data_IF_159022707153
#
_entry.id   IF_159022707153
#
_cell.length_a   1.000
_cell.length_b   1.000
_cell.length_c   1.000
_cell.angle_alpha   90.00
_cell.angle_beta   90.00
_cell.angle_gamma   90.00
#
_symmetry.space_group_name_H-M   'P 1'
#
loop_
_entity.id
_entity.type
_entity.pdbx_description
1 polymer ?
#
# COMPACT_ATOMS: atom_id res chain seq x y z
N UNK A 1 10.82 -30.08 8.33
CA UNK A 1 11.27 -29.21 7.41
C UNK A 1 12.10 -28.06 8.11
N UNK A 2 13.24 -27.16 7.54
CA UNK A 2 13.86 -26.22 8.29
C UNK A 2 12.71 -25.18 8.16
N UNK A 3 12.53 -24.23 8.88
CA UNK A 3 11.42 -23.20 8.64
C UNK A 3 12.45 -21.70 8.23
N UNK A 4 12.71 -21.64 7.04
CA UNK A 4 13.56 -20.58 6.84
C UNK A 4 12.92 -19.69 5.87
N UNK A 5 11.42 -19.47 5.34
CA UNK A 5 10.97 -18.33 4.87
C UNK A 5 10.26 -17.84 6.28
N UNK A 6 10.48 -16.79 6.01
CA UNK A 6 10.11 -15.81 7.05
C UNK A 6 9.43 -14.66 6.48
N UNK A 7 8.52 -14.13 7.30
CA UNK A 7 7.48 -13.11 6.84
C UNK A 7 6.89 -12.12 7.87
N UNK A 8 7.11 -10.78 7.95
CA UNK A 8 6.83 -9.46 8.84
C UNK A 8 5.41 -9.39 8.84
N UNK A 9 4.44 -9.37 9.94
CA UNK A 9 3.34 -8.90 9.68
C UNK A 9 3.04 -7.42 10.40
N UNK A 10 2.69 -6.58 9.65
CA UNK A 10 2.35 -5.80 9.65
C UNK A 10 0.92 -5.15 9.98
N UNK A 11 1.04 -4.30 10.82
CA UNK A 11 0.08 -3.89 11.53
C UNK A 11 -0.56 -3.03 12.08
N UNK A 12 -1.94 -2.22 12.39
CA UNK A 12 -1.53 -1.10 13.66
C UNK A 12 -3.13 -1.02 14.66
N UNK A 13 -2.50 -1.11 16.14
CA UNK A 13 -3.85 -1.19 17.21
C UNK A 13 -3.54 -2.93 17.09
N UNK A 14 -3.39 -4.10 16.27
CA UNK A 14 -3.60 -4.93 16.84
C UNK A 14 -4.10 -5.59 15.69
N UNK A 15 -4.50 -4.73 14.48
CA UNK A 15 -5.15 -5.34 13.44
C UNK A 15 -4.29 -5.01 12.28
N UNK A 16 -3.66 -6.79 11.95
CA UNK A 16 -3.27 -6.65 10.39
C UNK A 16 -3.55 -5.81 9.08
N UNK A 17 -2.58 -5.21 8.69
CA UNK A 17 -2.99 -4.45 7.66
C UNK A 17 -2.97 -5.45 6.32
N UNK A 18 -4.26 -5.78 5.29
CA UNK A 18 -4.53 -6.60 4.13
C UNK A 18 -3.61 -7.18 3.26
N UNK A 19 -2.11 -6.27 3.15
CA UNK A 19 -0.90 -6.61 2.52
C UNK A 19 -0.18 -7.75 3.67
N UNK A 20 0.17 -7.53 4.84
CA UNK A 20 -0.01 -8.46 5.63
C UNK A 20 -0.15 -9.95 5.40
N UNK A 21 -1.71 -10.40 5.05
CA UNK A 21 -1.87 -11.45 4.50
C UNK A 21 -1.23 -11.91 2.95
N UNK A 22 -1.55 -10.89 2.01
CA UNK A 22 -1.19 -11.58 0.75
C UNK A 22 0.04 -11.67 0.93
N UNK A 23 1.27 -11.30 1.87
CA UNK A 23 2.59 -11.87 1.57
C UNK A 23 2.84 -12.88 2.93
N UNK A 24 1.66 -13.51 3.49
CA UNK A 24 1.94 -14.59 4.28
C UNK A 24 1.19 -15.81 2.89
N UNK A 25 0.53 -15.44 2.29
CA UNK A 25 -0.16 -16.13 0.63
C UNK A 25 1.08 -16.42 0.03
N UNK A 26 2.18 -15.59 -0.30
CA UNK A 26 3.30 -15.10 -1.21
C UNK A 26 4.57 -16.35 -0.25
N UNK A 27 4.62 -16.23 0.73
CA UNK A 27 5.29 -16.62 1.97
C UNK A 27 5.34 -18.37 1.51
N UNK A 28 3.73 -18.61 1.67
CA UNK A 28 3.42 -20.38 1.49
C UNK A 28 3.86 -20.53 0.39
N UNK A 29 3.19 -20.08 -1.17
CA UNK A 29 3.81 -20.30 -1.98
C UNK A 29 5.28 -20.75 -2.09
N UNK A 30 5.94 -20.02 -2.01
CA UNK A 30 7.48 -20.14 -1.69
C UNK A 30 7.93 -20.99 -0.87
N UNK A 31 7.24 -21.38 0.52
CA UNK A 31 7.93 -22.11 1.07
C UNK A 31 7.55 -23.88 0.49
N UNK A 32 6.19 -23.65 0.11
CA UNK A 32 5.83 -25.04 -1.00
C UNK A 32 6.92 -25.52 -1.77
N UNK A 33 7.53 -24.14 -2.81
CA UNK A 33 8.50 -24.77 -4.08
C UNK A 33 9.58 -25.22 -3.54
N UNK A 34 10.12 -24.74 -1.96
CA UNK A 34 11.40 -24.81 -1.42
C UNK A 34 11.38 -25.96 -0.50
N UNK A 35 10.16 -26.72 -0.01
CA UNK A 35 10.04 -27.97 0.80
C UNK A 35 10.18 -27.11 2.46
N UNK A 36 9.88 -25.78 2.48
CA UNK A 36 10.51 -25.05 3.74
C UNK A 36 9.24 -25.04 4.66
N UNK A 37 9.28 -24.82 6.10
CA UNK A 37 8.01 -23.65 6.25
C UNK A 37 8.29 -22.51 6.26
N UNK A 38 6.74 -21.52 6.96
CA UNK A 38 6.36 -20.55 7.37
C UNK A 38 6.74 -19.81 8.56
N UNK A 39 7.77 -19.26 9.00
CA UNK A 39 7.77 -18.79 10.08
C UNK A 39 7.30 -17.15 10.06
N UNK A 40 6.12 -16.41 10.94
CA UNK A 40 5.67 -15.46 10.51
C UNK A 40 6.45 -14.66 12.14
N UNK A 41 6.95 -13.73 11.64
CA UNK A 41 7.13 -12.47 12.89
C UNK A 41 6.38 -11.17 13.22
N UNK A 42 5.83 -11.46 14.15
CA UNK A 42 4.33 -10.47 14.74
C UNK A 42 4.92 -9.78 16.17
N UNK A 43 5.09 -8.52 16.18
CA UNK A 43 5.94 -7.53 17.07
C UNK A 43 5.18 -6.41 17.39
N UNK A 44 4.63 -6.35 18.93
CA UNK A 44 3.68 -5.48 19.58
C UNK A 44 3.37 -5.59 20.57
N UNK A 45 2.41 -4.87 21.00
CA UNK A 45 1.77 -5.09 22.18
C UNK A 45 0.73 -5.85 22.30
N UNK A 46 -0.36 -6.53 22.70
CA UNK A 46 -1.36 -7.62 22.50
C UNK A 46 -1.71 -8.33 21.58
N UNK A 47 -1.08 -8.62 21.01
CA UNK A 47 -0.47 -8.94 19.68
C UNK A 47 -0.84 -10.55 19.28
N UNK A 48 -1.05 -11.39 20.61
CA UNK A 48 -1.95 -12.38 20.73
C UNK A 48 -2.77 -13.23 19.50
N UNK A 49 -3.45 -12.17 19.51
CA UNK A 49 -4.89 -12.88 18.52
C UNK A 49 -4.16 -12.41 17.22
N UNK A 50 -3.38 -11.85 16.93
CA UNK A 50 -2.57 -12.09 15.14
C UNK A 50 -1.48 -12.91 15.30
N UNK A 51 -1.11 -12.88 16.30
CA UNK A 51 0.00 -14.44 16.18
C UNK A 51 -0.78 -15.35 15.40
N UNK A 52 -2.10 -15.79 16.13
CA UNK A 52 -3.24 -16.91 16.20
C UNK A 52 -3.53 -16.84 14.42
N UNK A 53 -3.90 -16.06 14.31
CA UNK A 53 -4.39 -15.33 12.69
C UNK A 53 -3.45 -15.35 11.65
N UNK A 54 -2.34 -15.18 12.18
CA UNK A 54 -1.25 -15.76 11.15
C UNK A 54 -0.74 -16.91 10.86
N UNK A 55 -1.39 -18.08 11.64
CA UNK A 55 -1.47 -19.57 11.43
C UNK A 55 -2.55 -19.67 10.93
N UNK A 56 -3.36 -19.32 10.81
CA UNK A 56 -4.87 -19.40 10.09
C UNK A 56 -4.74 -18.41 8.57
N UNK A 57 -3.50 -17.55 8.51
CA UNK A 57 -3.71 -17.35 6.53
C UNK A 57 -2.61 -18.13 6.30
N UNK A 58 -1.62 -19.40 6.89
CA UNK A 58 -1.04 -20.45 6.23
C UNK A 58 0.83 -20.41 6.76
N UNK A 59 1.10 -19.49 7.99
CA UNK A 59 2.27 -19.37 9.01
C UNK A 59 2.10 -21.15 9.43
N UNK A 60 3.54 -22.15 9.97
CA UNK A 60 3.75 -22.72 10.65
C UNK A 60 4.28 -22.39 11.84
N UNK A 61 4.72 -21.66 11.85
CA UNK A 61 5.36 -20.91 13.00
C UNK A 61 5.22 -19.24 13.47
N UNK A 62 4.59 -18.92 14.80
CA UNK A 62 5.01 -17.10 15.03
C UNK A 62 6.26 -17.38 15.72
N UNK A 63 6.66 -15.85 15.13
CA UNK A 63 7.91 -15.95 16.82
C UNK A 63 7.03 -14.30 16.93
N UNK A 64 6.76 -14.59 18.06
CA UNK A 64 5.92 -13.39 18.65
C UNK A 64 6.71 -12.26 19.89
N UNK A 65 6.75 -10.97 19.81
CA UNK A 65 7.42 -9.92 20.45
C UNK A 65 6.15 -9.61 20.88
N UNK A 66 5.91 -9.74 22.38
CA UNK A 66 4.43 -8.80 22.60
C UNK A 66 4.89 -7.97 24.15
N UNK A 67 5.31 -6.83 24.26
CA UNK A 67 5.62 -5.75 25.25
C UNK A 67 4.94 -4.36 24.94
N UNK A 68 4.32 -3.71 25.91
CA UNK A 68 4.05 -2.43 25.95
C UNK A 68 5.26 -1.53 25.33
N UNK A 69 6.63 -1.80 25.28
CA UNK A 69 7.51 -0.80 24.75
C UNK A 69 7.56 -0.78 23.17
N UNK A 70 6.99 -2.20 22.59
CA UNK A 70 5.99 -2.52 21.24
C UNK A 70 4.60 -1.84 20.67
N UNK A 71 4.39 -0.77 21.85
CA UNK A 71 2.71 -0.36 21.19
C UNK A 71 3.09 0.40 20.25
N UNK A 72 3.69 1.26 19.89
CA UNK A 72 3.41 2.19 19.10
C UNK A 72 5.02 1.79 18.35
N UNK A 73 4.92 2.06 16.82
CA UNK A 73 5.99 1.42 15.70
C UNK A 73 7.06 2.44 15.98
N UNK A 74 8.15 2.03 16.19
CA UNK A 74 9.57 3.04 16.14
C UNK A 74 10.62 1.91 15.50
N UNK A 75 11.02 2.67 14.63
CA UNK A 75 12.17 1.68 13.50
C UNK A 75 13.07 1.28 14.15
N UNK A 76 13.86 1.74 14.72
CA UNK A 76 15.05 1.55 15.60
C UNK A 76 14.81 0.19 16.70
N UNK A 77 13.49 -0.05 17.21
CA UNK A 77 13.60 -1.55 18.40
C UNK A 77 12.92 -2.62 17.28
N UNK A 78 12.18 -1.95 15.98
CA UNK A 78 11.73 -3.41 15.22
C UNK A 78 12.66 -3.69 14.30
N UNK A 79 13.17 -2.57 13.67
CA UNK A 79 14.82 -3.17 12.71
C UNK A 79 15.72 -4.05 13.86
N UNK A 80 15.97 -3.85 14.67
CA UNK A 80 16.80 -4.42 15.62
C UNK A 80 16.27 -6.07 15.65
N UNK A 81 14.84 -5.89 16.68
CA UNK A 81 14.18 -7.16 17.11
C UNK A 81 14.04 -8.06 15.32
N UNK A 82 13.41 -7.82 14.20
CA UNK A 82 13.21 -8.30 13.30
C UNK A 82 14.97 -8.88 12.52
N UNK A 83 15.60 -8.09 12.77
CA UNK A 83 17.31 -8.31 12.17
C UNK A 83 17.35 -9.78 12.82
N UNK A 84 17.46 -9.53 13.90
CA UNK A 84 17.81 -10.70 15.25
C UNK A 84 16.65 -12.20 14.99
N UNK A 85 15.82 -12.00 14.71
CA UNK A 85 14.65 -13.10 14.87
C UNK A 85 15.14 -13.74 13.29
N UNK A 86 15.52 -12.96 12.50
CA UNK A 86 15.38 -13.46 10.86
C UNK A 86 16.94 -13.46 10.24
N UNK A 87 17.79 -14.03 10.95
CA UNK A 87 19.49 -13.39 10.33
C UNK A 87 19.55 -14.78 10.13
N UNK A 88 19.02 -16.01 10.09
CA UNK A 88 19.17 -17.14 9.69
C UNK A 88 18.23 -17.16 8.41
N UNK A 89 17.25 -16.58 8.25
CA UNK A 89 16.02 -16.55 7.19
C UNK A 89 17.23 -16.89 5.77
N UNK A 90 16.30 -17.56 5.36
CA UNK A 90 16.76 -17.80 4.18
C UNK A 90 16.08 -16.35 2.58
N UNK A 91 15.08 -16.41 2.78
CA UNK A 91 13.98 -15.18 2.31
C UNK A 91 12.82 -14.64 3.42
N UNK A 92 13.14 -13.38 3.76
CA UNK A 92 12.39 -12.59 4.28
C UNK A 92 11.40 -11.52 3.47
N UNK A 93 10.29 -11.83 3.85
CA UNK A 93 8.74 -11.12 3.17
C UNK A 93 8.19 -9.94 4.10
N UNK A 94 8.23 -8.73 3.46
CA UNK A 94 7.08 -7.69 3.82
C UNK A 94 6.45 -6.94 3.20
N UNK A 95 4.98 -6.92 3.17
CA UNK A 95 4.36 -6.39 2.65
C UNK A 95 5.36 -4.63 2.43
N UNK A 96 4.17 -4.06 1.64
CA UNK A 96 5.05 -2.91 1.37
C UNK A 96 3.92 -1.49 1.79
N UNK A 97 4.18 -1.23 2.70
CA UNK A 97 4.07 -0.27 3.27
C UNK A 97 5.03 0.89 4.04
N UNK A 98 4.19 2.58 4.88
CA UNK A 98 4.45 3.14 4.83
C UNK A 98 6.19 2.89 5.72
N UNK A 99 5.87 1.97 6.97
CA UNK A 99 6.55 1.73 8.26
C UNK A 99 7.42 0.81 7.47
N UNK A 100 6.86 -0.50 6.87
CA UNK A 100 7.71 -1.49 6.21
C UNK A 100 8.82 -0.75 5.19
N UNK A 101 9.08 0.16 4.21
CA UNK A 101 9.54 0.55 3.47
C UNK A 101 10.85 0.61 4.18
N UNK A 102 10.69 1.72 5.14
CA UNK A 102 11.90 1.93 6.41
C UNK A 102 12.80 0.70 6.88
N UNK A 103 11.78 -0.10 7.50
CA UNK A 103 12.06 -0.98 8.33
C UNK A 103 13.07 -2.39 7.51
N UNK A 104 12.55 -2.40 6.21
CA UNK A 104 13.48 -3.66 5.33
C UNK A 104 14.47 -2.90 4.90
N UNK A 105 14.79 -1.98 4.43
CA UNK A 105 15.84 -0.90 4.33
C UNK A 105 16.59 -0.79 5.80
N UNK A 106 16.54 -0.66 6.86
CA UNK A 106 17.55 -1.05 8.36
C UNK A 106 17.61 -2.38 8.56
N UNK A 107 16.37 -3.43 8.45
CA UNK A 107 17.13 -4.96 8.31
C UNK A 107 17.92 -5.45 7.01
N UNK A 108 17.82 -4.94 6.06
CA UNK A 108 19.31 -4.83 5.21
C UNK A 108 20.37 -4.57 5.30
N UNK A 109 20.62 -3.82 6.09
CA UNK A 109 21.61 -2.67 6.32
C UNK A 109 22.75 -3.81 7.46
N UNK A 110 21.72 -4.10 8.41
CA UNK A 110 21.85 -4.66 9.46
C UNK A 110 22.47 -6.24 9.61
N UNK A 111 21.91 -6.98 8.37
CA UNK A 111 22.13 -8.16 7.53
C UNK A 111 22.93 -8.67 6.63
N UNK A 112 23.84 -7.06 6.53
CA UNK A 112 24.62 -7.25 5.12
C UNK A 112 23.94 -7.94 3.45
N UNK A 113 22.73 -7.78 3.74
CA UNK A 113 22.28 -7.89 2.09
C UNK A 113 21.43 -6.99 1.59
N UNK A 114 21.14 -7.75 0.84
CA UNK A 114 20.38 -6.43 -0.50
C UNK A 114 19.05 -7.08 -0.37
N UNK A 115 18.05 -5.95 -0.76
CA UNK A 115 16.66 -6.45 -0.74
C UNK A 115 16.62 -5.79 -2.34
N UNK A 116 14.87 -5.90 -2.43
CA UNK A 116 14.13 -6.25 -3.86
C UNK A 116 12.71 -5.24 -2.86
N UNK A 117 12.76 -3.93 -2.86
CA UNK A 117 11.42 -2.82 -2.95
C UNK A 117 10.31 -3.55 -4.02
N UNK A 118 9.08 -3.15 -3.68
CA UNK A 118 7.99 -3.06 -4.00
C UNK A 118 7.66 -3.83 -5.25
N UNK A 119 7.95 -5.01 -5.26
CA UNK A 119 7.81 -6.54 -5.92
C UNK A 119 6.37 -6.63 -6.29
N UNK A 120 6.12 -7.02 -7.52
CA UNK A 120 4.58 -6.80 -8.31
C UNK A 120 4.89 -8.20 -8.85
N UNK A 121 5.83 -9.11 -9.06
CA UNK A 121 5.60 -10.92 -9.66
C UNK A 121 7.09 -11.44 -9.29
N UNK A 122 7.52 -12.54 -9.14
CA UNK A 122 8.51 -13.03 -9.35
C UNK A 122 8.54 -14.58 -9.95
N UNK A 123 9.81 -14.89 -10.32
CA UNK A 123 10.45 -16.32 -10.84
C UNK A 123 10.95 -16.51 -10.01
N UNK A 124 11.44 -18.21 -9.75
CA UNK A 124 12.19 -18.92 -9.42
C UNK A 124 13.44 -19.27 -10.04
N UNK A 125 14.63 -19.22 -9.72
CA UNK A 125 15.87 -19.43 -10.22
C UNK A 125 16.79 -20.42 -9.29
N UNK A 126 16.86 -21.39 -9.04
CA UNK A 126 17.37 -22.49 -8.53
C UNK A 126 16.73 -21.60 -7.12
N UNK A 127 18.00 -21.54 -6.33
CA UNK A 127 17.75 -21.44 -4.66
C UNK A 127 17.11 -19.25 -4.32
N UNK A 128 17.24 -18.83 -5.11
CA UNK A 128 16.89 -17.46 -5.84
C UNK A 128 15.94 -17.25 -6.58
N UNK A 129 14.93 -16.36 -5.48
CA UNK A 129 14.11 -15.65 -5.86
C UNK A 129 14.16 -14.09 -7.10
N UNK A 130 13.72 -14.30 -8.50
CA UNK A 130 14.64 -13.29 -9.31
C UNK A 130 12.64 -12.18 -9.16
N UNK A 131 12.96 -11.43 -8.62
CA UNK A 131 12.00 -10.29 -8.36
C UNK A 131 11.64 -9.56 -9.38
N UNK A 132 10.80 -9.15 -9.85
CA UNK A 132 10.22 -8.37 -10.22
C UNK A 132 9.38 -6.79 -10.19
N UNK A 133 9.99 -5.41 -10.27
CA UNK A 133 9.49 -4.26 -9.44
C UNK A 133 9.68 -3.48 -10.84
N UNK A 134 8.41 -2.57 -10.34
CA UNK A 134 8.21 -1.02 -11.37
C UNK A 134 9.51 -0.28 -11.48
N UNK A 135 10.27 0.60 -11.90
CA UNK A 135 10.84 1.90 -12.02
C UNK A 135 10.51 2.88 -12.80
N UNK A 136 10.80 4.00 -12.98
CA UNK A 136 10.74 5.09 -13.82
C UNK A 136 9.11 5.28 -13.54
N UNK A 137 8.32 5.22 -12.73
CA UNK A 137 7.09 5.49 -12.57
C UNK A 137 6.32 4.53 -13.38
N UNK A 138 6.52 3.32 -12.86
CA UNK A 138 6.08 1.81 -13.85
C UNK A 138 6.17 1.91 -15.14
N UNK A 139 7.29 2.80 -15.98
CA UNK A 139 7.55 2.59 -17.81
C UNK A 139 8.43 1.58 -17.54
N UNK A 140 9.10 1.21 -16.68
CA UNK A 140 10.29 -0.02 -16.94
C UNK A 140 9.55 -1.04 -15.79
N UNK A 141 10.20 -2.34 -16.33
CA UNK A 141 9.89 -3.31 -15.57
C UNK A 141 11.53 -4.26 -15.34
N UNK A 142 12.04 -3.99 -14.06
CA UNK A 142 13.14 -4.88 -13.16
C UNK A 142 13.20 -5.54 -12.89
N UNK A 143 14.09 -6.61 -13.15
CA UNK A 143 14.07 -7.91 -12.37
C UNK A 143 15.62 -7.48 -11.39
N UNK A 144 15.52 -8.32 -10.04
CA UNK A 144 16.32 -7.83 -9.21
C UNK A 144 16.17 -9.45 -8.71
N UNK A 145 17.80 -9.36 -7.99
CA UNK A 145 17.82 -10.83 -7.34
C UNK A 145 19.23 -10.40 -6.65
N UNK A 146 19.12 -11.35 -5.26
CA UNK A 146 20.21 -11.10 -4.19
C UNK A 146 20.43 -12.72 -4.13
N UNK A 147 21.93 -13.21 -4.91
CA UNK A 147 22.43 -14.45 -4.91
C UNK A 147 23.59 -14.88 -4.03
N UNK A 148 24.43 -13.86 -3.31
CA UNK A 148 25.40 -13.87 -2.67
C UNK A 148 25.28 -14.06 -1.05
N UNK A 149 23.91 -12.97 -0.61
CA UNK A 149 23.59 -12.73 0.68
C UNK A 149 22.28 -13.37 1.39
N UNK A 150 21.98 -13.65 2.62
CA UNK A 150 20.97 -14.41 2.86
C UNK A 150 20.32 -13.29 4.44
N UNK A 151 19.20 -12.88 4.39
CA UNK A 151 18.13 -13.43 3.69
C UNK A 151 17.69 -12.53 2.63
N UNK A 152 17.27 -13.14 1.45
CA UNK A 152 16.99 -12.46 0.15
C UNK A 152 15.62 -11.12 0.88
N UNK A 153 15.63 -10.41 1.02
CA UNK A 153 14.43 -9.29 1.75
C UNK A 153 13.42 -8.88 0.37
N UNK A 154 12.63 -9.19 0.13
CA UNK A 154 11.69 -8.95 -0.63
C UNK A 154 10.42 -7.68 -0.17
N UNK A 155 10.15 -6.40 -0.45
CA UNK A 155 9.07 -6.13 -0.08
C UNK A 155 8.19 -6.19 -1.18
N UNK A 156 6.08 -6.72 -1.06
CA UNK A 156 5.61 -6.87 -1.99
C UNK A 156 4.61 -5.96 -2.50
N UNK A 157 4.61 -4.76 -2.87
CA UNK A 157 3.13 -4.29 -3.59
C UNK A 157 2.19 -4.89 -3.07
N UNK A 158 1.71 -3.55 -2.23
CA UNK A 158 0.23 -3.92 -1.94
C UNK A 158 -0.90 -4.37 -3.44
N UNK A 159 -1.63 -5.68 -3.03
CA UNK A 159 -2.78 -5.77 -4.06
C UNK A 159 -2.22 -6.28 -5.19
N UNK A 160 -0.98 -6.30 -5.08
CA UNK A 160 -0.20 -7.40 -6.11
C UNK A 160 -0.46 -8.38 -6.17
N UNK A 161 -0.50 -9.59 -5.04
CA UNK A 161 -0.52 -10.70 -4.95
C UNK A 161 -1.66 -11.20 -4.30
N UNK A 162 -2.50 -12.50 -4.38
CA UNK A 162 -3.69 -12.85 -4.09
C UNK A 162 -3.71 -13.19 -1.93
N UNK A 163 -4.38 -12.37 -1.47
CA UNK A 163 -4.53 -13.00 0.26
C UNK A 163 -5.21 -14.21 0.05
N UNK A 164 -4.86 -14.84 0.69
CA UNK A 164 -5.38 -16.57 0.68
C UNK A 164 -6.66 -15.88 1.72
N UNK A 165 -7.43 -17.26 1.76
CA UNK A 165 -8.65 -17.58 2.91
C UNK A 165 -8.38 -17.82 3.94
N UNK A 166 -8.44 -17.79 5.65
CA UNK A 166 -8.22 -17.89 6.86
C UNK A 166 -8.43 -19.49 6.97
N UNK A 167 -8.07 -20.10 7.39
CA UNK A 167 -8.83 -21.61 7.26
C UNK A 167 -7.91 -22.00 8.99
N UNK A 168 -9.40 -21.87 10.07
CA UNK A 168 -9.19 -22.09 11.20
C UNK A 168 -9.14 -23.67 11.77
N UNK A 169 -9.21 -24.58 10.51
CA UNK A 169 -8.67 -25.60 10.84
C UNK A 169 -7.45 -25.57 11.47
N UNK A 170 -6.29 -24.74 10.91
CA UNK A 170 -4.83 -24.95 10.41
C UNK A 170 -4.41 -24.76 12.01
N UNK A 171 -3.25 -25.67 12.55
CA UNK A 171 -2.60 -25.62 13.70
C UNK A 171 -1.28 -24.95 13.29
N UNK A 172 -0.45 -24.54 14.13
CA UNK A 172 0.79 -23.97 14.12
C UNK A 172 1.62 -23.68 15.75
N UNK A 173 2.74 -23.65 16.11
CA UNK A 173 2.95 -23.33 17.23
C UNK A 173 3.80 -21.23 17.25
N UNK A 174 3.13 -20.94 18.07
CA UNK A 174 3.30 -19.76 18.35
C UNK A 174 4.52 -19.65 19.62
N UNK A 175 5.60 -18.98 19.56
CA UNK A 175 6.71 -19.06 20.67
C UNK A 175 7.09 -17.67 20.89
N UNK A 176 6.99 -17.48 22.24
CA UNK A 176 6.92 -16.03 22.70
C UNK A 176 8.50 -15.68 22.73
N UNK A 177 9.05 -14.63 22.23
CA UNK A 177 10.23 -14.18 21.98
C UNK A 177 10.88 -13.21 23.16
N UNK A 178 12.02 -12.92 23.54
CA UNK A 178 12.43 -11.80 23.93
C UNK A 178 12.19 -10.56 23.67
N UNK A 179 11.68 -9.67 23.86
CA UNK A 179 11.87 -8.37 23.62
C UNK A 179 13.27 -7.27 23.97
N UNK A 180 13.67 -6.92 22.69
CA UNK A 180 15.20 -6.79 23.54
C UNK A 180 15.12 -5.34 22.76
N UNK A 181 15.48 -3.87 23.39
CA UNK A 181 15.44 -2.89 23.14
C UNK A 181 16.49 -2.73 22.99
N UNK A 182 17.15 -2.15 21.93
CA UNK A 182 18.19 -1.18 21.48
C UNK A 182 18.27 0.36 21.46
N UNK A 183 19.04 0.69 21.18
CA UNK A 183 19.29 2.18 21.48
C UNK A 183 17.26 2.47 20.30
N UNK A 184 16.75 3.61 21.10
CA UNK A 184 15.83 3.97 20.87
C UNK A 184 15.80 5.87 20.61
N UNK A 185 15.96 6.38 19.62
CA UNK A 185 16.41 8.00 19.45
C UNK A 185 14.97 8.46 18.92
N UNK A 186 13.92 7.89 18.48
CA UNK A 186 12.68 7.95 18.12
C UNK A 186 11.34 8.12 19.39
N UNK A 187 10.27 9.04 18.81
CA UNK A 187 9.47 8.99 20.41
C UNK A 187 8.30 8.98 19.29
N UNK A 188 7.35 8.79 19.89
CA UNK A 188 6.02 8.74 18.67
C UNK A 188 4.73 9.69 19.71
N UNK A 189 5.02 10.75 19.61
CA UNK A 189 4.20 12.31 20.18
C UNK A 189 2.70 12.10 20.35
N UNK A 190 1.86 11.08 19.34
CA UNK A 190 0.87 11.11 19.04
C UNK A 190 0.50 10.68 17.60
N UNK A 191 -0.85 10.23 17.64
CA UNK A 191 -1.27 10.37 15.97
C UNK A 191 -2.45 11.13 15.87
N UNK A 192 -2.22 11.97 14.39
CA UNK A 192 -3.61 12.59 13.59
C UNK A 192 -4.49 11.71 13.52
N UNK A 193 -5.26 11.56 13.65
CA UNK A 193 -6.70 11.02 12.87
C UNK A 193 -7.15 11.54 11.48
N UNK A 194 -6.97 10.35 10.46
CA UNK A 194 -7.50 11.08 9.53
C UNK A 194 -8.78 11.02 9.17
N UNK A 195 -9.35 11.80 8.15
CA UNK A 195 -10.93 11.27 8.01
C UNK A 195 -11.15 10.20 7.54
N UNK A 196 -12.44 9.94 8.14
CA UNK A 196 -13.13 9.29 7.91
C UNK A 196 -13.21 8.76 6.65
N UNK A 197 -13.08 7.62 6.13
CA UNK A 197 -12.78 6.65 4.60
C UNK A 197 -12.42 5.65 4.92
N UNK A 198 -12.58 4.86 3.06
CA UNK A 198 -11.98 3.82 2.87
C UNK A 198 -10.38 4.21 2.79
N UNK A 199 -9.27 3.36 2.91
CA UNK A 199 -8.09 3.67 3.00
C UNK A 199 -7.32 3.50 1.31
N UNK A 200 -7.32 4.37 0.93
CA UNK A 200 -6.50 4.90 -0.58
C UNK A 200 -5.60 3.47 -0.93
N UNK A 201 -4.92 3.22 0.36
CA UNK A 201 -3.81 1.71 -0.22
C UNK A 201 -4.54 0.80 0.05
N UNK A 202 -5.80 0.58 0.60
CA UNK A 202 -6.06 -0.65 0.63
C UNK A 202 -7.41 -1.14 -0.15
N UNK A 203 -8.03 0.04 -0.80
CA UNK A 203 -9.35 -0.08 -1.77
C UNK A 203 -9.25 -0.71 -2.66
N UNK A 204 -10.40 -1.60 -3.10
CA UNK A 204 -10.42 -2.40 -4.48
C UNK A 204 -11.36 -1.56 -5.30
N UNK A 205 -11.48 -0.73 -4.88
CA UNK A 205 -11.90 0.73 -5.83
C UNK A 205 -11.79 2.15 -5.54
N UNK A 206 -11.25 2.77 -6.65
CA UNK A 206 -11.00 4.49 -6.29
C UNK A 206 -11.54 5.09 -6.90
N UNK A 207 -12.25 6.38 -6.62
CA UNK A 207 -13.02 7.27 -7.78
C UNK A 207 -11.93 8.77 -7.22
N UNK A 208 -11.27 8.83 -8.18
CA UNK A 208 -9.78 10.02 -8.32
C UNK A 208 -10.50 11.54 -9.03
N UNK A 209 -10.43 12.95 -8.44
CA UNK A 209 -10.81 13.69 -9.08
C UNK A 209 -9.86 14.50 -9.46
N UNK A 210 -9.56 15.13 -10.57
CA UNK A 210 -8.37 16.07 -10.93
C UNK A 210 -9.03 17.67 -11.32
N UNK A 211 -8.16 18.60 -11.60
CA UNK A 211 -8.23 20.37 -11.44
C UNK A 211 -9.99 20.49 -12.10
N UNK A 212 -10.28 19.07 -13.14
CA UNK A 212 -11.26 19.36 -14.20
C UNK A 212 -12.60 19.28 -13.00
N UNK A 213 -13.17 18.80 -11.84
CA UNK A 213 -13.81 18.74 -11.05
C UNK A 213 -14.04 20.85 -10.60
N UNK A 214 -13.34 21.58 -11.00
CA UNK A 214 -13.69 22.92 -10.94
C UNK A 214 -14.47 23.78 -11.99
N UNK A 215 -14.57 22.84 -12.73
CA UNK A 215 -15.06 23.60 -14.18
C UNK A 215 -16.22 23.57 -14.83
N UNK A 216 -17.26 23.39 -13.38
CA UNK A 216 -18.71 23.16 -13.80
C UNK A 216 -19.50 24.76 -13.98
N UNK A 217 -19.53 24.97 -15.36
CA UNK A 217 -19.99 26.01 -16.05
C UNK A 217 -22.02 26.25 -15.03
N UNK A 218 -22.25 25.47 -14.52
CA UNK A 218 -23.40 25.44 -14.14
C UNK A 218 -23.65 25.96 -12.42
N UNK A 219 -22.81 26.08 -11.62
CA UNK A 219 -21.97 26.69 -10.57
C UNK A 219 -22.05 28.11 -10.36
N UNK A 220 -22.56 28.83 -9.27
CA UNK A 220 -22.59 30.36 -9.67
C UNK A 220 -22.05 30.30 -7.84
N UNK A 221 -20.97 30.63 -7.44
CA UNK A 221 -20.23 30.75 -6.13
C UNK A 221 -21.17 32.10 -5.76
N UNK A 222 -21.48 31.83 -4.26
CA UNK A 222 -22.33 32.68 -3.64
C UNK A 222 -21.26 34.35 -4.27
N UNK A 223 -22.21 35.46 -4.06
CA UNK A 223 -21.30 36.92 -4.06
C UNK A 223 -20.74 37.39 -2.81
N UNK A 224 -20.75 36.58 -1.57
CA UNK A 224 -20.01 37.09 -0.60
C UNK A 224 -18.58 36.48 -1.06
N UNK A 225 -18.65 35.56 -2.00
CA UNK A 225 -17.06 35.26 -2.17
C UNK A 225 -16.97 35.61 -3.43
N UNK A 226 -15.67 36.66 -3.43
CA UNK A 226 -15.54 37.95 -4.22
C UNK A 226 -14.01 37.60 -4.50
N UNK A 227 -13.08 36.66 -3.97
CA UNK A 227 -11.78 36.20 -4.36
C UNK A 227 -11.67 35.20 -5.89
N UNK A 228 -11.22 35.28 -6.78
CA UNK A 228 -11.16 34.45 -7.94
C UNK A 228 -11.06 33.26 -7.16
N UNK A 229 -9.76 33.04 -6.61
CA UNK A 229 -9.07 31.69 -6.26
C UNK A 229 -9.94 30.70 -5.19
N UNK A 230 -11.09 31.36 -4.56
CA UNK A 230 -12.28 31.19 -3.60
C UNK A 230 -12.85 30.68 -4.56
N UNK A 231 -13.34 31.44 -5.14
CA UNK A 231 -14.89 31.07 -6.24
C UNK A 231 -14.06 29.54 -7.41
N UNK A 232 -12.82 29.59 -7.10
CA UNK A 232 -12.52 28.36 -7.91
C UNK A 232 -12.75 26.96 -6.86
N UNK A 233 -12.07 26.92 -5.98
CA UNK A 233 -11.77 26.31 -4.31
C UNK A 233 -13.53 26.08 -4.16
N UNK A 234 -14.73 26.90 -3.79
CA UNK A 234 -15.96 26.32 -3.67
C UNK A 234 -16.63 25.42 -5.20
N UNK A 235 -16.27 25.94 -6.28
CA UNK A 235 -16.62 25.31 -7.48
C UNK A 235 -15.97 23.76 -7.28
N UNK A 236 -14.61 23.59 -7.02
CA UNK A 236 -13.78 22.40 -6.96
C UNK A 236 -14.55 21.69 -6.01
N UNK A 237 -14.98 22.20 -4.38
CA UNK A 237 -15.34 21.65 -3.43
C UNK A 237 -16.77 20.75 -3.94
N UNK A 238 -17.78 21.50 -5.02
CA UNK A 238 -18.85 20.84 -5.40
C UNK A 238 -18.42 19.66 -6.40
N UNK A 239 -17.67 20.18 -6.92
CA UNK A 239 -17.30 18.81 -7.78
C UNK A 239 -16.55 17.96 -7.44
N UNK A 240 -15.89 18.01 -6.13
CA UNK A 240 -15.32 16.75 -5.08
C UNK A 240 -16.64 15.99 -4.89
N UNK A 241 -17.58 16.89 -4.34
CA UNK A 241 -18.88 16.09 -3.66
C UNK A 241 -19.30 15.11 -4.57
N UNK A 242 -19.77 14.98 -5.96
CA UNK A 242 -19.95 14.87 -6.97
C UNK A 242 -19.24 13.47 -7.13
N UNK A 243 -17.59 13.63 -7.61
CA UNK A 243 -17.27 12.39 -6.96
C UNK A 243 -17.04 12.04 -5.47
N UNK A 244 -17.18 12.21 -4.15
CA UNK A 244 -17.63 11.64 -3.47
C UNK A 244 -19.02 11.28 -3.46
N UNK A 245 -19.77 11.06 -4.01
CA UNK A 245 -21.09 10.85 -3.99
C UNK A 245 -21.11 9.05 -5.03
N UNK A 246 -19.82 9.09 -6.02
CA UNK A 246 -20.14 7.95 -7.08
C UNK A 246 -18.97 7.31 -6.58
N UNK A 247 -18.04 7.59 -5.12
CA UNK A 247 -16.93 7.06 -4.45
C UNK A 247 -18.27 6.10 -3.41
N UNK A 248 -18.87 6.73 -2.41
CA UNK A 248 -19.35 5.83 -1.71
C UNK A 248 -20.57 5.31 -2.29
N UNK A 249 -21.23 5.29 -3.50
CA UNK A 249 -21.99 4.48 -4.34
C UNK A 249 -21.57 3.39 -5.07
N UNK A 250 -20.10 3.33 -4.55
CA UNK A 250 -18.87 2.11 -5.29
C UNK A 250 -18.45 1.63 -4.38
N UNK A 251 -18.86 1.74 -2.87
CA UNK A 251 -17.54 1.53 -1.75
C UNK A 251 -16.42 1.75 -1.92
N UNK A 252 -15.97 2.67 -2.37
CA UNK A 252 -14.68 2.83 -2.93
C UNK A 252 -13.98 3.84 -2.03
N UNK A 253 -12.49 4.05 -2.52
CA UNK A 253 -11.70 5.13 -1.99
C UNK A 253 -11.93 6.40 -2.39
N UNK A 254 -12.30 7.76 -1.85
CA UNK A 254 -11.82 8.82 -2.81
C UNK A 254 -10.22 9.67 -3.29
N UNK A 255 -9.76 9.62 -3.80
CA UNK A 255 -8.37 10.40 -3.84
C UNK A 255 -8.61 11.28 -4.93
N UNK A 256 -7.69 12.05 -5.04
CA UNK A 256 -7.46 13.07 -5.67
C UNK A 256 -5.54 13.70 -6.72
N UNK A 257 -5.83 14.23 -7.69
CA UNK A 257 -4.71 14.52 -8.44
C UNK A 257 -3.39 15.22 -7.52
N UNK A 258 -2.12 15.00 -7.56
CA UNK A 258 -1.31 16.53 -6.86
C UNK A 258 -2.15 18.13 -7.56
N UNK A 259 -2.63 18.30 -8.56
CA UNK A 259 -2.41 19.17 -8.95
C UNK A 259 -3.86 20.11 -8.16
N UNK A 260 -4.85 19.35 -7.78
CA UNK A 260 -6.33 19.03 -6.99
C UNK A 260 -6.00 19.37 -5.44
N UNK A 261 -5.05 19.07 -4.94
CA UNK A 261 -4.47 18.99 -3.50
C UNK A 261 -3.78 20.75 -3.57
N UNK A 262 -2.80 20.61 -4.55
CA UNK A 262 -1.55 21.70 -4.65
C UNK A 262 -2.90 23.36 -4.73
N UNK A 263 -3.76 23.32 -5.38
CA UNK A 263 -4.83 24.00 -5.09
C UNK A 263 -5.82 24.60 -4.42
N UNK A 264 -5.84 23.53 -3.14
CA UNK A 264 -6.52 23.78 -2.07
C UNK A 264 -7.96 23.06 -1.96
N UNK A 265 -8.36 22.43 -2.99
CA UNK A 265 -9.48 21.68 -3.36
C UNK A 265 -10.06 20.64 -2.56
N UNK A 266 -8.99 19.82 -1.87
CA UNK A 266 -8.82 18.88 -1.01
C UNK A 266 -7.48 18.72 -0.50
N UNK A 267 -7.47 18.04 1.25
CA UNK A 267 -6.41 17.48 1.95
C UNK A 267 -5.39 16.59 1.09
N UNK A 268 -4.08 16.53 1.33
CA UNK A 268 -3.17 16.26 1.13
C UNK A 268 -3.62 14.61 1.25
N UNK A 269 -4.53 14.42 2.34
CA UNK A 269 -4.26 12.47 2.71
C UNK A 269 -5.27 11.81 1.41
N UNK A 270 -5.77 12.85 0.17
CA UNK A 270 -6.61 12.11 -0.92
C UNK A 270 -5.45 12.19 -1.89
N UNK A 271 -4.31 12.49 -2.03
CA UNK A 271 -3.26 12.98 -3.02
C UNK A 271 -3.13 11.28 -3.55
N UNK A 272 -2.95 11.23 -4.94
CA UNK A 272 -2.65 9.78 -5.85
C UNK A 272 -1.58 10.43 -6.24
N UNK A 273 -0.13 9.44 -6.37
CA UNK A 273 0.88 10.15 -7.12
C UNK A 273 2.11 9.57 -7.06
N UNK A 274 3.19 10.08 -7.50
CA UNK A 274 4.35 9.71 -7.25
C UNK A 274 4.98 9.99 -5.60
N UNK A 275 4.38 12.02 -5.43
CA UNK A 275 5.10 12.76 -4.11
C UNK A 275 3.54 12.27 -3.15
N UNK A 276 2.45 11.62 -3.46
CA UNK A 276 1.55 11.23 -2.87
C UNK A 276 1.30 9.41 -2.59
N UNK A 277 -0.05 9.18 -2.42
CA UNK A 277 -0.05 7.08 -2.07
C UNK A 277 -0.24 6.49 -3.66
N UNK A 278 0.74 5.94 -3.22
CA UNK A 278 0.84 4.99 -4.49
C UNK A 278 -0.34 4.01 -4.41
N UNK A 279 -1.19 3.44 -5.31
CA UNK A 279 -2.70 2.59 -5.09
C UNK A 279 -2.01 2.00 -6.89
N UNK A 280 -2.68 0.65 -6.17
CA UNK A 280 -2.81 -0.67 -7.05
C UNK A 280 -4.47 -1.28 -7.21
N UNK A 281 -5.39 -0.56 -7.41
CA UNK A 281 -7.11 -0.71 -7.01
C UNK A 281 -7.37 -2.21 -8.24
N UNK A 282 -8.26 -2.69 -7.67
CA UNK A 282 -9.37 -3.29 -9.21
C UNK A 282 -10.13 -2.17 -10.14
N UNK A 283 -10.14 -1.61 -9.55
CA UNK A 283 -11.17 -0.31 -10.79
C UNK A 283 -10.48 1.20 -10.01
N UNK A 284 -10.02 1.46 -10.87
CA UNK A 284 -9.52 2.90 -10.85
C UNK A 284 -10.11 4.29 -11.60
N UNK A 285 -11.52 5.01 -10.81
CA UNK A 285 -12.44 5.85 -11.94
C UNK A 285 -11.77 7.82 -11.76
N UNK A 286 -11.31 7.69 -12.86
CA UNK A 286 -10.35 9.04 -12.86
C UNK A 286 -11.49 9.63 -13.33
N UNK A 287 -11.31 11.31 -12.37
CA UNK A 287 -12.73 12.30 -13.02
C UNK A 287 -11.72 13.26 -13.41
N UNK A 288 -11.71 13.86 -14.46
CA UNK A 288 -11.20 15.32 -15.33
C UNK A 288 -9.79 15.47 -14.79
N UNK A 289 -9.04 14.21 -14.65
CA UNK A 289 -7.53 13.76 -14.66
C UNK A 289 -6.86 14.41 -15.60
N UNK A 290 -6.09 15.06 -16.12
CA UNK A 290 -5.21 14.61 -17.36
C UNK A 290 -4.28 13.30 -17.57
N UNK A 291 -3.91 12.81 -16.59
CA UNK A 291 -2.95 12.25 -16.72
C UNK A 291 -1.10 12.43 -16.65
N UNK A 292 -0.82 13.48 -15.88
CA UNK A 292 0.30 13.99 -15.61
C UNK A 292 0.91 12.64 -15.37
N UNK A 293 2.49 12.30 -15.39
CA UNK A 293 3.63 11.34 -15.31
C UNK A 293 3.28 11.38 -13.88
N UNK A 294 3.78 12.13 -12.78
CA UNK A 294 3.77 12.33 -11.54
C UNK A 294 1.96 11.56 -11.30
N UNK A 295 1.36 11.57 -11.33
CA UNK A 295 -0.39 11.27 -11.05
C UNK A 295 0.04 9.30 -11.41
N UNK A 296 -0.02 9.08 -13.00
CA UNK A 296 0.18 7.98 -13.21
C UNK A 296 1.30 7.13 -12.63
N UNK A 297 2.41 7.44 -12.10
CA UNK A 297 3.46 6.77 -11.67
C UNK A 297 2.75 6.18 -9.84
N UNK A 298 1.27 6.54 -9.65
CA UNK A 298 0.83 6.51 -8.64
C UNK A 298 -0.30 5.57 -8.34
N UNK A 299 -0.93 5.25 -9.80
CA UNK A 299 -2.26 4.43 -9.81
C UNK A 299 -1.95 3.60 -11.45
N UNK A 300 -0.83 3.54 -12.30
CA UNK A 300 -0.76 2.88 -12.97
C UNK A 300 -1.25 0.84 -13.13
N UNK A 301 -0.61 0.18 -12.02
CA UNK A 301 -0.88 -0.39 -11.56
C UNK A 301 -1.82 -1.03 -11.17
N UNK A 302 -3.39 0.05 -11.49
CA UNK A 302 -4.49 -0.67 -11.70
C UNK A 302 -4.77 -1.38 -12.83
N UNK A 303 -5.82 -2.58 -12.03
CA UNK A 303 -6.24 -4.09 -13.35
C UNK A 303 -7.12 -3.06 -14.53
N UNK A 304 -7.76 -1.70 -14.27
CA UNK A 304 -9.05 -1.73 -14.52
C UNK A 304 -9.11 0.58 -14.21
N UNK A 305 -8.70 0.98 -15.36
CA UNK A 305 -8.27 2.17 -15.37
C UNK A 305 -10.12 2.85 -16.49
N UNK A 306 -10.81 3.37 -15.53
CA UNK A 306 -11.51 4.38 -16.66
C UNK A 306 -11.68 6.15 -16.31
N UNK A 307 -11.75 6.58 -17.86
CA UNK A 307 -11.14 7.83 -17.30
C UNK A 307 -12.33 8.69 -18.21
N UNK A 308 -12.87 9.81 -17.25
CA UNK A 308 -13.82 10.53 -17.50
C UNK A 308 -13.06 11.98 -17.63
N UNK A 309 -12.79 12.76 -19.02
CA UNK A 309 -12.66 14.19 -19.51
C UNK A 309 -13.35 14.72 -20.92
N UNK A 310 -13.31 16.04 -20.76
CA UNK A 310 -13.21 16.93 -21.90
C UNK A 310 -12.28 16.38 -22.65
N UNK A 311 -11.04 16.54 -22.38
CA UNK A 311 -10.40 16.52 -23.42
C UNK A 311 -9.93 15.88 -24.05
N UNK A 312 -10.34 15.31 -25.10
CA UNK A 312 -10.39 13.68 -25.88
C UNK A 312 -9.04 13.41 -25.74
N UNK A 313 -7.81 14.37 -26.17
CA UNK A 313 -6.40 14.08 -26.29
C UNK A 313 -5.83 13.85 -24.53
N UNK A 314 -6.66 13.81 -23.80
CA UNK A 314 -5.61 13.76 -22.31
C UNK A 314 -5.08 12.27 -22.38
N UNK A 315 -3.50 12.51 -21.98
CA UNK A 315 -2.77 11.38 -22.06
C UNK A 315 -2.89 10.38 -21.21
N UNK A 316 -4.32 10.85 -19.92
CA UNK A 316 -4.77 9.13 -19.11
C UNK A 316 -5.53 8.07 -19.98
N UNK A 317 -6.06 9.10 -21.25
CA UNK A 317 -6.64 7.86 -22.41
C UNK A 317 -5.83 6.92 -22.97
N UNK A 318 -4.66 7.12 -22.94
CA UNK A 318 -3.26 6.06 -23.21
C UNK A 318 -3.60 4.96 -22.63
N UNK A 319 -3.95 4.92 -21.15
CA UNK A 319 -3.70 3.77 -20.13
C UNK A 319 -4.71 3.40 -19.72
N UNK A 320 -6.19 4.46 -20.11
CA UNK A 320 -7.68 3.96 -19.48
C UNK A 320 -7.98 2.32 -20.24
N UNK A 321 -8.61 1.44 -20.00
CA UNK A 321 -9.31 0.80 -20.54
C UNK A 321 -10.62 1.39 -21.20
N UNK A 322 -11.35 1.78 -20.53
CA UNK A 322 -12.74 2.58 -20.89
C UNK A 322 -12.47 4.28 -20.83
N UNK A 323 -12.54 4.92 -21.98
CA UNK A 323 -12.49 6.27 -21.92
C UNK A 323 -13.90 6.89 -22.46
N UNK A 324 -14.55 8.17 -21.36
CA UNK A 324 -15.46 9.06 -21.97
C UNK A 324 -15.01 10.30 -22.31
N UNK A 325 -15.18 11.01 -23.42
CA UNK A 325 -14.25 11.85 -23.77
C UNK A 325 -15.46 12.69 -23.59
N UNK A 326 -16.02 13.78 -22.78
CA UNK A 326 -17.04 14.50 -22.42
C UNK A 326 -17.28 15.27 -20.56
N UNK A 327 -18.44 15.99 -20.64
CA UNK A 327 -18.47 16.62 -19.02
C UNK A 327 -18.45 15.47 -18.49
N UNK A 328 -18.00 15.46 -16.86
CA UNK A 328 -17.95 14.60 -16.07
C UNK A 328 -19.35 15.14 -15.21
N UNK A 329 -19.82 16.32 -15.32
CA UNK A 329 -21.01 16.89 -14.30
C UNK A 329 -22.11 16.31 -15.26
N UNK A 330 -22.03 15.63 -16.00
CA UNK A 330 -23.16 15.36 -16.83
C UNK A 330 -23.09 13.54 -17.12
N UNK A 331 -21.92 13.14 -16.96
CA UNK A 331 -21.78 11.82 -17.06
C UNK A 331 -21.52 11.03 -15.72
N UNK A 332 -21.04 11.52 -14.41
CA UNK A 332 -20.64 10.85 -13.73
C UNK A 332 -22.26 10.75 -12.80
N UNK A 333 -23.45 11.90 -12.89
CA UNK A 333 -24.88 11.30 -12.30
C UNK A 333 -25.81 10.24 -12.97
N UNK A 334 -25.19 10.22 -14.38
CA UNK A 334 -25.92 9.14 -15.02
C UNK A 334 -25.74 7.85 -14.99
#
# INVERSE_FOLDING_TARGET
>A
MANKIFVYIDHFNGQALPASWEAVGVARSLADRFSSGVTAVVLGYQVEGLANLSIEYGADRVLMGDDPELKDYRPEPFAGMVSQLTAEAEILILPTTSRTRELAGMVAVDLETGMAPDVITFEIDGDAVLATRPIYAGKLLTKVVCREKRPQIITLRTRAFPKPEPDSGRSGEVIRVEVVMGEVVTEVTGYKESEIGVSLADAAIIVSGGRGVSSNPKLTPPDEITDEKEREIWRAQQGFALVRQLAETLDAAMGASRAAVDAGYIPYAHQVGQTGKVVSPDLYVACGISGAIQHLAGMRTSKVIVAINKDSEAPIFKLARFGVAGDLFDIVPA
#
